data_IF_785408652491
#
_entry.id   IF_785408652491
#
_cell.length_a   1.000
_cell.length_b   1.000
_cell.length_c   1.000
_cell.angle_alpha   90.00
_cell.angle_beta   90.00
_cell.angle_gamma   90.00
#
_symmetry.space_group_name_H-M   'P 1'
#
loop_
_entity.id
_entity.type
_entity.pdbx_description
1 polymer ?
#
# COMPACT_ATOMS: atom_id res chain seq x y z
N UNK A 1 11.44 -6.42 1.84
CA UNK A 1 11.21 -5.48 2.79
C UNK A 1 10.52 -6.45 4.24
N UNK A 2 11.25 -6.61 5.13
CA UNK A 2 10.25 -7.20 6.70
C UNK A 2 9.82 -6.46 7.48
N UNK A 3 8.62 -6.34 8.03
CA UNK A 3 7.52 -5.49 9.18
C UNK A 3 7.25 -6.09 10.31
N UNK A 4 8.25 -5.56 11.36
CA UNK A 4 7.61 -6.36 12.97
C UNK A 4 6.39 -4.82 13.03
N UNK A 5 5.05 -5.67 12.95
CA UNK A 5 4.09 -5.15 13.13
C UNK A 5 3.65 -5.57 14.59
N UNK A 6 3.84 -3.78 14.98
CA UNK A 6 3.72 -3.62 16.98
C UNK A 6 4.10 -4.95 17.90
N UNK A 7 5.25 -5.42 17.60
CA UNK A 7 5.77 -6.60 18.08
C UNK A 7 5.16 -7.79 17.90
N UNK A 8 4.13 -7.85 17.30
CA UNK A 8 2.68 -9.16 17.19
C UNK A 8 3.01 -10.31 16.50
N UNK A 9 3.80 -9.96 14.88
CA UNK A 9 3.81 -10.38 13.78
C UNK A 9 4.33 -9.52 12.66
N UNK A 10 4.88 -10.32 12.05
CA UNK A 10 5.74 -9.64 10.69
C UNK A 10 4.98 -9.73 9.76
N UNK A 11 5.46 -9.03 9.05
CA UNK A 11 4.78 -8.60 7.32
C UNK A 11 5.44 -8.36 6.47
N UNK A 12 5.53 -8.95 5.17
CA UNK A 12 6.32 -8.40 3.88
C UNK A 12 5.76 -7.56 3.19
N UNK A 13 7.10 -6.67 1.95
CA UNK A 13 6.24 -5.73 1.19
C UNK A 13 7.67 -6.06 0.41
N UNK A 14 6.80 -5.90 -1.34
CA UNK A 14 8.00 -5.74 -1.77
C UNK A 14 8.45 -3.95 -2.67
N UNK A 15 9.27 -3.75 -2.78
CA UNK A 15 9.62 -2.49 -3.94
C UNK A 15 9.21 -2.39 -5.02
N UNK A 16 8.36 -1.83 -5.51
CA UNK A 16 8.45 -2.12 -7.02
C UNK A 16 8.94 -0.97 -7.75
N UNK A 17 9.00 -0.84 -9.29
CA UNK A 17 9.58 -0.19 -10.13
C UNK A 17 9.37 1.74 -9.74
N UNK A 18 7.84 1.47 -9.88
CA UNK A 18 7.54 2.90 -9.15
C UNK A 18 8.10 4.10 -7.62
N UNK A 19 9.06 2.79 -6.93
CA UNK A 19 9.15 2.76 -5.52
C UNK A 19 8.12 2.76 -4.51
N UNK A 20 6.95 2.63 -5.17
CA UNK A 20 5.74 2.08 -4.18
C UNK A 20 6.53 0.85 -3.67
N UNK A 21 5.48 0.14 -2.59
CA UNK A 21 5.71 -0.94 -1.81
C UNK A 21 4.49 -1.99 -2.00
N UNK A 22 4.35 -3.27 -2.70
CA UNK A 22 3.24 -3.83 -2.74
C UNK A 22 3.52 -4.61 -1.25
N UNK A 23 2.69 -4.48 -0.47
CA UNK A 23 2.25 -5.51 0.97
C UNK A 23 1.12 -6.58 0.44
N UNK A 24 2.34 -7.70 1.25
CA UNK A 24 1.48 -9.02 0.35
C UNK A 24 0.46 -9.65 1.78
N UNK A 25 -0.52 -10.78 1.36
CA UNK A 25 -1.06 -11.18 2.70
C UNK A 25 0.10 -12.36 2.84
N UNK A 26 0.40 -11.59 3.24
CA UNK A 26 1.30 -13.10 4.31
C UNK A 26 1.63 -12.56 5.67
N UNK A 27 1.24 -13.32 7.03
CA UNK A 27 1.97 -12.69 8.74
C UNK A 27 2.41 -14.23 9.15
N UNK A 28 3.41 -13.77 9.51
CA UNK A 28 4.07 -14.87 10.81
C UNK A 28 4.84 -14.62 12.33
N UNK A 29 4.81 -15.50 13.06
CA UNK A 29 4.91 -15.08 14.39
C UNK A 29 6.62 -14.95 14.02
N UNK A 30 7.37 -15.79 13.51
CA UNK A 30 8.81 -15.91 13.06
C UNK A 30 9.26 -15.23 12.01
N UNK A 31 10.50 -14.77 12.05
CA UNK A 31 11.25 -14.32 10.74
C UNK A 31 11.05 -15.74 9.44
N UNK A 32 10.98 -15.01 8.31
CA UNK A 32 10.37 -15.88 6.80
C UNK A 32 11.70 -16.67 6.67
N UNK A 33 11.63 -17.83 6.81
CA UNK A 33 12.83 -18.81 6.52
C UNK A 33 12.97 -18.45 4.66
N UNK A 34 11.53 -18.82 3.76
CA UNK A 34 12.38 -18.68 2.41
C UNK A 34 11.42 -17.93 2.44
N UNK A 35 12.08 -16.54 1.15
CA UNK A 35 11.01 -15.89 0.47
C UNK A 35 10.72 -16.07 -0.67
N UNK A 36 10.84 -17.18 -1.27
CA UNK A 36 9.99 -17.75 -2.00
C UNK A 36 8.28 -18.11 -1.71
N UNK A 37 8.41 -18.27 -0.17
CA UNK A 37 6.60 -18.36 0.70
C UNK A 37 6.27 -16.62 -0.12
N UNK A 38 6.61 -16.21 -0.60
CA UNK A 38 5.87 -15.14 -0.64
C UNK A 38 5.18 -14.79 -2.44
N UNK A 39 5.71 -15.83 -3.17
CA UNK A 39 5.37 -15.47 -4.64
C UNK A 39 4.50 -15.66 -5.24
N UNK A 40 3.53 -16.87 -4.39
CA UNK A 40 2.24 -16.58 -4.66
C UNK A 40 1.05 -15.93 -3.80
N UNK A 41 1.71 -15.49 -3.08
CA UNK A 41 1.01 -14.81 -1.71
C UNK A 41 0.15 -13.49 -2.74
N UNK A 42 -1.19 -13.03 -2.27
CA UNK A 42 -1.65 -11.74 -3.13
C UNK A 42 -1.31 -10.79 -2.32
N UNK A 43 -1.64 -9.42 -2.95
CA UNK A 43 -1.06 -8.19 -2.53
C UNK A 43 -2.37 -7.82 -1.94
N UNK A 44 -1.96 -7.06 -0.80
CA UNK A 44 -3.51 -6.41 -0.24
C UNK A 44 -3.28 -4.94 -0.35
N UNK A 45 -2.86 -4.32 -0.61
CA UNK A 45 -2.65 -3.13 -0.94
C UNK A 45 -0.79 -2.76 -1.17
N UNK A 46 -1.16 -1.53 -2.56
CA UNK A 46 0.02 -1.44 -2.86
C UNK A 46 0.23 0.49 -2.69
N UNK A 47 0.96 1.33 -1.91
CA UNK A 47 1.39 2.07 -1.60
C UNK A 47 2.69 2.64 -1.64
N UNK A 48 3.13 3.83 -1.56
CA UNK A 48 4.18 4.86 -1.22
C UNK A 48 4.31 5.08 0.25
N UNK A 49 5.59 4.85 0.66
CA UNK A 49 5.42 5.38 1.99
C UNK A 49 7.19 6.25 2.20
N UNK A 50 7.11 6.88 3.36
CA UNK A 50 8.18 8.20 3.57
C UNK A 50 9.19 7.05 3.47
N UNK A 51 9.99 7.42 2.94
CA UNK A 51 11.99 6.56 2.25
C UNK A 51 12.48 6.41 3.52
N UNK A 52 12.50 7.81 4.74
CA UNK A 52 13.05 7.18 5.83
C UNK A 52 12.94 5.90 6.81
N UNK A 53 11.84 5.45 6.70
CA UNK A 53 11.49 3.73 6.87
C UNK A 53 12.26 3.18 6.74
N UNK A 54 12.86 3.31 5.47
CA UNK A 54 13.77 1.99 4.73
C UNK A 54 15.32 2.30 5.15
N UNK A 55 15.37 3.85 5.27
CA UNK A 55 17.09 3.94 5.38
C UNK A 55 17.56 4.29 6.65
N UNK A 56 16.54 4.41 7.64
CA UNK A 56 16.72 4.29 9.02
C UNK A 56 16.64 3.11 9.53
N UNK A 57 16.18 2.19 8.92
CA UNK A 57 16.30 0.59 8.93
C UNK A 57 14.78 -0.14 9.93
N UNK A 58 13.84 0.97 10.11
CA UNK A 58 12.81 0.38 10.85
C UNK A 58 12.12 -0.53 10.15
N UNK A 59 11.98 -0.71 8.51
CA UNK A 59 11.49 -1.64 7.96
C UNK A 59 13.27 -2.19 7.99
N UNK A 60 12.87 -3.25 7.34
CA UNK A 60 14.77 -4.22 7.11
C UNK A 60 14.44 -4.96 5.91
N UNK A 61 15.49 -4.60 4.80
CA UNK A 61 15.85 -5.47 3.46
C UNK A 61 15.98 -7.19 3.70
N UNK A 62 15.18 -8.31 3.43
CA UNK A 62 15.45 -9.41 3.71
C UNK A 62 15.96 -10.35 3.08
N UNK A 63 15.79 -9.49 1.24
CA UNK A 63 16.81 -10.09 0.37
C UNK A 63 15.50 -9.82 -1.26
N UNK A 64 15.52 -10.12 -2.07
CA UNK A 64 15.17 -9.93 -3.39
C UNK A 64 14.36 -10.96 -3.82
N UNK A 65 13.05 -10.49 -4.83
CA UNK A 65 12.49 -11.68 -5.12
C UNK A 65 12.30 -10.88 -6.96
N UNK A 66 12.01 -11.60 -7.97
CA UNK A 66 11.65 -10.72 -9.05
C UNK A 66 10.28 -10.51 -9.30
N UNK A 67 9.61 -9.23 -9.56
CA UNK A 67 8.57 -8.75 -9.82
C UNK A 67 7.76 -8.96 -10.56
N UNK A 68 6.95 -9.48 -9.77
CA UNK A 68 5.49 -10.55 -10.89
C UNK A 68 4.83 -9.53 -11.81
N UNK A 69 4.56 -10.43 -12.91
CA UNK A 69 4.43 -9.00 -14.62
C UNK A 69 3.01 -9.07 -14.34
N UNK A 70 1.95 -9.13 -12.79
CA UNK A 70 0.97 -8.09 -12.95
C UNK A 70 1.52 -6.77 -11.81
N UNK A 71 2.54 -6.84 -11.37
CA UNK A 71 3.37 -5.75 -10.63
C UNK A 71 4.45 -4.82 -11.31
N UNK A 72 4.60 -5.61 -12.57
CA UNK A 72 5.40 -4.55 -13.27
C UNK A 72 4.50 -3.42 -13.93
N UNK A 73 3.15 -3.03 -13.89
CA UNK A 73 2.52 -1.58 -13.72
C UNK A 73 2.16 -1.32 -12.87
N UNK A 74 2.40 -0.26 -11.89
CA UNK A 74 1.64 -0.12 -10.36
C UNK A 74 -0.28 0.29 -10.98
N UNK A 75 -1.28 -0.01 -10.11
CA UNK A 75 -2.46 0.74 -10.46
C UNK A 75 -2.76 1.94 -10.06
N UNK A 76 -3.89 2.14 -11.28
CA UNK A 76 -4.16 3.86 -10.92
C UNK A 76 -4.77 4.08 -9.62
N UNK A 77 -4.32 5.39 -8.97
CA UNK A 77 -4.93 6.10 -7.47
C UNK A 77 -5.86 7.48 -7.63
N UNK A 78 -6.19 7.66 -6.84
CA UNK A 78 -7.02 8.85 -6.89
C UNK A 78 -6.75 9.87 -6.06
N UNK A 79 -7.25 11.24 -7.11
CA UNK A 79 -6.95 12.73 -5.53
C UNK A 79 -8.42 12.80 -5.64
N UNK A 80 -8.32 13.18 -4.35
CA UNK A 80 -9.27 14.25 -3.99
C UNK A 80 -9.69 15.52 -3.88
N UNK A 81 -9.68 16.14 -4.04
CA UNK A 81 -10.17 17.80 -3.88
C UNK A 81 -11.69 18.44 -3.62
N UNK A 82 -12.01 18.29 -1.71
CA UNK A 82 -13.09 18.52 -1.18
C UNK A 82 -13.91 19.73 -1.59
N UNK A 83 -12.92 20.85 -1.72
CA UNK A 83 -13.34 22.16 -1.96
C UNK A 83 -13.65 22.42 -3.41
N UNK A 84 -12.59 21.94 -4.38
CA UNK A 84 -13.33 22.14 -5.69
C UNK A 84 -14.35 21.33 -6.44
N UNK A 85 -14.36 22.15 -8.15
CA UNK A 85 -15.53 21.99 -8.76
C UNK A 85 -15.12 20.05 -9.36
N UNK A 86 -13.77 20.43 -9.43
CA UNK A 86 -12.72 18.92 -9.67
C UNK A 86 -12.57 18.04 -8.51
N UNK A 87 -13.27 17.32 -8.09
CA UNK A 87 -13.55 16.75 -7.06
C UNK A 87 -12.38 15.58 -7.18
N UNK A 88 -12.72 15.14 -8.19
CA UNK A 88 -11.93 13.77 -8.34
C UNK A 88 -10.67 13.76 -9.47
N UNK A 89 -9.36 13.39 -9.57
CA UNK A 89 -8.14 13.48 -10.48
C UNK A 89 -8.12 11.88 -10.45
N UNK A 90 -7.95 11.19 -11.79
CA UNK A 90 -7.11 9.84 -11.66
C UNK A 90 -5.31 9.95 -11.90
N UNK A 91 -4.58 9.54 -11.02
CA UNK A 91 -3.15 9.70 -11.02
C UNK A 91 -2.45 8.41 -11.48
N UNK A 92 -1.32 8.45 -12.19
CA UNK A 92 -1.27 6.90 -13.09
C UNK A 92 0.55 7.63 -12.17
N UNK A 93 0.79 6.38 -11.40
CA UNK A 93 2.37 6.63 -10.66
C UNK A 93 3.30 6.00 -11.39
N UNK A 94 2.69 5.23 -12.60
CA UNK A 94 4.18 4.50 -13.86
C UNK A 94 4.52 6.05 -14.19
N UNK A 95 3.67 6.85 -14.82
CA UNK A 95 4.04 8.38 -15.51
C UNK A 95 4.14 9.31 -15.29
N UNK A 96 3.06 9.71 -13.78
CA UNK A 96 3.70 10.92 -12.87
C UNK A 96 2.11 11.64 -13.33
N UNK A 97 1.51 11.39 -14.51
CA UNK A 97 0.45 12.32 -15.12
C UNK A 97 -0.83 12.10 -14.13
N UNK A 98 -2.01 13.53 -14.26
CA UNK A 98 -2.81 12.85 -13.52
C UNK A 98 -4.01 13.97 -14.87
N UNK A 99 -5.42 13.30 -14.60
CA UNK A 99 -6.56 14.04 -15.31
C UNK A 99 -7.74 13.70 -14.71
N UNK A 100 -8.70 14.66 -15.28
CA UNK A 100 -9.99 14.97 -14.20
C UNK A 100 -10.87 13.94 -14.36
N UNK A 101 -11.52 13.35 -13.55
CA UNK A 101 -12.26 11.89 -13.11
C UNK A 101 -13.27 12.09 -12.20
N UNK A 102 -13.84 10.79 -12.34
CA UNK A 102 -15.47 10.98 -11.60
C UNK A 102 -15.20 10.04 -10.12
N UNK A 103 -16.11 10.29 -9.28
CA UNK A 103 -16.20 9.48 -7.99
C UNK A 103 -16.18 7.33 -8.47
N UNK A 104 -16.73 7.69 -9.59
CA UNK A 104 -17.45 6.04 -9.93
C UNK A 104 -15.98 5.94 -11.11
N UNK A 105 -15.15 6.23 -11.60
CA UNK A 105 -13.95 6.01 -11.90
C UNK A 105 -12.84 5.98 -10.55
N UNK A 106 -13.11 6.46 -9.85
CA UNK A 106 -12.23 5.97 -8.87
C UNK A 106 -12.48 5.06 -7.66
N UNK A 107 -13.82 5.16 -7.82
CA UNK A 107 -14.17 3.88 -6.78
C UNK A 107 -13.02 2.76 -6.82
N UNK A 108 -12.48 1.98 -5.56
CA UNK A 108 -11.91 0.68 -5.43
C UNK A 108 -10.28 1.01 -5.64
N UNK A 109 -9.93 2.22 -5.63
CA UNK A 109 -8.65 2.49 -6.13
C UNK A 109 -7.91 2.95 -4.62
N UNK A 110 -6.50 2.59 -4.43
CA UNK A 110 -6.13 3.11 -3.23
C UNK A 110 -5.78 5.01 -3.66
N UNK A 111 -5.86 5.84 -2.32
CA UNK A 111 -5.71 7.16 -2.40
C UNK A 111 -4.12 7.46 -2.81
N UNK A 112 -4.28 8.78 -3.31
CA UNK A 112 -2.56 8.50 -3.95
C UNK A 112 -1.69 9.68 -2.16
N UNK A 113 -0.80 9.26 -2.40
CA UNK A 113 -0.71 9.33 -0.64
C UNK A 113 1.20 9.01 -0.38
N UNK A 114 1.36 9.14 0.67
CA UNK A 114 2.47 9.15 1.10
C UNK A 114 2.10 8.28 2.91
N UNK A 115 2.48 7.45 2.92
CA UNK A 115 1.84 6.55 4.37
C UNK A 115 3.18 6.62 5.06
N UNK A 116 2.61 6.84 6.44
CA UNK A 116 3.58 6.64 7.75
C UNK A 116 3.76 5.22 7.98
N UNK A 117 4.91 5.21 8.90
CA UNK A 117 5.21 3.36 9.34
C UNK A 117 4.40 3.07 10.30
N UNK A 118 3.69 3.82 11.22
CA UNK A 118 2.89 3.56 12.42
C UNK A 118 1.19 3.26 11.46
N UNK A 119 1.09 3.97 10.88
CA UNK A 119 -0.47 4.23 9.89
C UNK A 119 -0.48 2.64 8.97
N UNK A 120 0.90 2.56 8.47
CA UNK A 120 0.80 1.17 7.31
C UNK A 120 0.90 -0.20 8.77
N UNK A 121 1.72 -0.27 9.91
CA UNK A 121 1.34 -1.09 10.44
C UNK A 121 0.03 -1.02 11.38
N UNK A 122 -0.47 -0.34 11.68
CA UNK A 122 -2.17 -0.29 11.90
C UNK A 122 -2.94 -0.40 11.06
N UNK A 123 -2.78 -0.43 9.55
CA UNK A 123 -3.62 -0.64 8.72
C UNK A 123 -3.29 -2.22 8.22
N UNK A 124 -2.16 -3.33 8.44
CA UNK A 124 -1.62 -4.48 8.40
C UNK A 124 -2.87 -5.27 9.28
N UNK A 125 -2.25 -4.64 10.92
CA UNK A 125 -2.95 -5.11 11.91
C UNK A 125 -4.83 -5.49 11.92
N UNK A 126 -5.30 -4.33 11.06
CA UNK A 126 -6.71 -4.06 11.08
C UNK A 126 -7.06 -5.10 10.22
N UNK A 127 -5.99 -5.28 9.08
CA UNK A 127 -6.73 -6.13 8.09
C UNK A 127 -7.07 -7.73 8.66
N UNK A 128 -5.56 -8.12 9.44
CA UNK A 128 -5.63 -9.37 9.96
C UNK A 128 -6.93 -9.50 11.41
N UNK A 129 -7.22 -8.40 11.69
CA UNK A 129 -8.20 -7.84 12.97
C UNK A 129 -9.56 -8.06 12.53
N UNK A 130 -9.87 -8.22 10.91
CA UNK A 130 -11.16 -8.11 10.55
C UNK A 130 -12.01 -7.01 10.78
N UNK A 131 -11.23 -5.93 10.99
CA UNK A 131 -11.78 -4.47 11.26
C UNK A 131 -11.15 -3.43 10.28
N UNK A 132 -11.84 -2.17 9.64
CA UNK A 132 -11.66 -1.25 9.00
C UNK A 132 -10.36 -0.63 9.71
N UNK A 133 -10.29 -0.10 8.53
CA UNK A 133 -8.44 0.53 9.16
C UNK A 133 -8.90 1.99 9.38
N UNK A 134 -8.46 2.50 10.62
CA UNK A 134 -9.12 3.66 11.10
C UNK A 134 -8.55 4.52 10.03
N UNK A 135 -7.26 5.07 9.51
CA UNK A 135 -6.28 5.95 8.47
C UNK A 135 -6.95 5.74 7.46
N UNK A 136 -8.06 4.88 7.12
CA UNK A 136 -8.70 5.15 5.65
C UNK A 136 -10.35 5.68 5.77
N UNK A 137 -10.52 5.75 7.00
CA UNK A 137 -11.87 6.69 7.34
C UNK A 137 -12.19 7.40 6.76
N UNK A 138 -11.58 8.53 6.11
CA UNK A 138 -12.30 9.59 5.05
C UNK A 138 -12.43 8.94 3.91
N UNK A 139 -11.55 8.00 3.41
CA UNK A 139 -11.55 7.22 2.15
C UNK A 139 -12.51 6.68 1.96
N UNK A 140 -12.94 5.92 3.18
CA UNK A 140 -14.80 5.08 3.33
C UNK A 140 -15.85 6.25 3.14
N UNK A 141 -15.75 7.35 4.02
CA UNK A 141 -16.82 8.48 3.91
C UNK A 141 -16.68 9.06 2.02
N UNK A 142 -15.82 9.01 1.59
CA UNK A 142 -15.87 9.97 0.41
C UNK A 142 -16.71 8.73 -0.98
N UNK A 143 -16.41 7.47 -0.38
CA UNK A 143 -16.87 6.72 -1.51
C UNK A 143 -18.53 6.14 -0.74
N UNK A 144 -18.77 6.87 0.29
CA UNK A 144 -20.30 6.21 0.48
C UNK A 144 -21.23 6.75 -0.48
N UNK A 145 -22.48 6.17 -0.50
CA UNK A 145 -23.55 6.43 -1.39
C UNK A 145 -24.81 7.31 0.03
#
# INVERSE_FOLDING_TARGET
MEINVHNDFFCYAQILQTKSLAFFDYRTKERISELELLENSSVLFIVKVYFDIITQGYWVKVGKLPIREELQVAPMQYIYHKFDKLQFELYDPNTGEDRPSTKEECRGLERCAVWDKHHVEDRLRDYYNGVPCIWLKEDYEIFKD
#
